data_IF_432901445519
#
_entry.id   IF_432901445519
#
_cell.length_a   1.000
_cell.length_b   1.000
_cell.length_c   1.000
_cell.angle_alpha   90.00
_cell.angle_beta   90.00
_cell.angle_gamma   90.00
#
_symmetry.space_group_name_H-M   'P 1'
#
loop_
_entity.id
_entity.type
_entity.pdbx_description
1 polymer ?
#
# COMPACT_ATOMS: atom_id res chain seq x y z
N UNK A 1 -17.85 9.20 28.75
CA UNK A 1 -18.52 7.95 27.70
C UNK A 1 -16.76 7.01 27.18
N UNK A 2 -17.15 6.01 27.15
CA UNK A 2 -15.46 4.71 26.62
C UNK A 2 -15.59 5.50 25.19
N UNK A 3 -14.33 4.72 24.65
CA UNK A 3 -14.72 5.06 23.06
C UNK A 3 -15.61 4.16 22.60
N UNK A 4 -15.80 2.80 23.29
CA UNK A 4 -16.61 1.85 22.61
C UNK A 4 -18.14 2.42 23.44
N UNK A 5 -18.40 3.21 23.96
CA UNK A 5 -19.96 3.42 24.60
C UNK A 5 -20.02 4.60 23.41
N UNK A 6 -19.03 5.48 23.02
CA UNK A 6 -19.23 6.01 21.62
C UNK A 6 -19.50 5.14 20.61
N UNK A 7 -18.64 4.56 20.20
CA UNK A 7 -19.14 3.89 18.89
C UNK A 7 -20.41 3.45 19.29
N UNK A 8 -21.44 2.15 19.93
CA UNK A 8 -22.29 2.11 20.13
C UNK A 8 -23.24 3.41 19.97
N UNK A 9 -23.09 3.96 20.46
CA UNK A 9 -24.27 5.13 20.30
C UNK A 9 -24.23 5.86 18.79
N UNK A 10 -22.90 6.04 18.05
CA UNK A 10 -22.99 5.79 16.66
C UNK A 10 -23.71 4.55 15.73
N UNK A 11 -23.93 3.36 16.69
CA UNK A 11 -24.18 2.56 15.54
C UNK A 11 -25.95 2.40 16.06
N UNK A 12 -26.07 3.02 17.05
CA UNK A 12 -27.80 3.13 17.69
C UNK A 12 -28.02 4.17 16.95
N UNK A 13 -27.40 5.17 16.66
CA UNK A 13 -27.94 6.69 15.71
C UNK A 13 -27.80 6.63 14.38
N UNK A 14 -27.36 5.58 13.77
CA UNK A 14 -27.23 5.22 12.58
C UNK A 14 -28.15 4.41 12.27
N UNK A 15 -28.39 3.03 12.97
CA UNK A 15 -29.49 1.89 13.09
C UNK A 15 -31.39 2.92 12.92
N UNK A 16 -31.09 4.18 13.56
CA UNK A 16 -32.07 4.67 13.89
C UNK A 16 -32.87 5.50 12.73
N UNK A 17 -31.61 6.72 12.53
CA UNK A 17 -31.92 7.51 11.31
C UNK A 17 -31.66 7.45 10.23
N UNK A 18 -30.94 5.89 9.60
CA UNK A 18 -30.69 5.45 8.69
C UNK A 18 -31.32 4.25 8.37
N UNK A 19 -31.95 3.77 9.20
CA UNK A 19 -32.58 2.55 9.14
C UNK A 19 -31.62 1.51 8.46
N UNK A 20 -30.51 1.01 8.94
CA UNK A 20 -29.45 0.03 8.38
C UNK A 20 -29.60 -1.05 9.70
N UNK A 21 -29.09 -2.03 9.28
CA UNK A 21 -29.15 -3.37 9.89
C UNK A 21 -27.41 -3.17 9.64
N UNK A 22 -26.79 -3.69 10.58
CA UNK A 22 -25.47 -3.07 11.51
C UNK A 22 -24.66 -4.75 11.80
N UNK A 23 -23.59 -4.36 11.16
CA UNK A 23 -22.73 -5.58 11.57
C UNK A 23 -22.63 -5.32 13.55
N UNK A 24 -22.53 -6.95 14.23
CA UNK A 24 -21.88 -6.72 15.64
C UNK A 24 -20.44 -6.50 15.71
N UNK A 25 -19.89 -6.06 16.84
CA UNK A 25 -18.61 -5.76 17.19
C UNK A 25 -18.32 -7.27 17.85
N UNK A 26 -16.81 -7.53 17.66
CA UNK A 26 -16.16 -8.72 17.36
C UNK A 26 -16.02 -8.30 19.67
N UNK A 27 -15.82 -9.92 19.95
CA UNK A 27 -15.08 -9.08 21.26
C UNK A 27 -13.55 -8.98 21.45
N UNK A 28 -13.24 -8.43 22.21
CA UNK A 28 -11.97 -7.42 22.38
C UNK A 28 -10.67 -8.83 22.14
N UNK A 29 -9.76 -7.81 21.84
CA UNK A 29 -8.50 -8.75 21.96
C UNK A 29 -7.37 -8.76 23.27
N UNK A 30 -6.51 -9.66 23.25
CA UNK A 30 -5.58 -9.85 24.35
C UNK A 30 -4.37 -8.62 24.05
N UNK A 31 -3.76 -8.00 25.17
CA UNK A 31 -2.71 -8.04 25.06
C UNK A 31 -1.08 -8.41 24.15
N UNK A 32 -1.26 -9.59 23.85
CA UNK A 32 -0.25 -10.55 23.20
C UNK A 32 -0.44 -10.04 21.63
N UNK A 33 -2.20 -10.12 21.43
CA UNK A 33 -2.24 -9.20 20.22
C UNK A 33 -1.72 -7.60 19.47
N UNK A 34 -1.62 -6.94 20.75
CA UNK A 34 -1.53 -5.50 20.76
C UNK A 34 -0.34 -5.37 20.66
N UNK A 35 0.54 -6.37 21.45
CA UNK A 35 1.55 -6.39 21.47
C UNK A 35 2.45 -6.70 19.91
N UNK A 36 2.10 -7.59 19.18
CA UNK A 36 2.40 -7.63 17.98
C UNK A 36 3.00 -6.26 16.76
N UNK A 37 1.49 -5.11 17.28
CA UNK A 37 1.53 -4.51 16.77
C UNK A 37 2.39 -3.67 16.96
N UNK A 38 2.39 -3.27 18.12
CA UNK A 38 3.44 -2.37 18.77
C UNK A 38 4.93 -2.78 18.62
N UNK A 39 5.18 -4.06 18.34
CA UNK A 39 6.63 -4.88 17.79
C UNK A 39 6.51 -3.93 16.39
N UNK A 40 5.85 -4.26 15.41
CA UNK A 40 6.28 -4.14 13.80
C UNK A 40 6.51 -2.56 13.97
N UNK A 41 5.78 -1.67 14.49
CA UNK A 41 5.98 -0.05 14.38
C UNK A 41 6.88 0.23 15.41
N UNK A 42 7.49 0.06 16.37
CA UNK A 42 8.71 0.04 17.17
C UNK A 42 8.15 1.27 17.98
N UNK A 43 7.43 1.26 18.62
CA UNK A 43 6.25 1.99 19.38
C UNK A 43 5.15 1.67 20.10
N UNK A 44 4.35 2.20 21.09
CA UNK A 44 3.72 2.06 21.66
C UNK A 44 2.26 2.26 21.03
N UNK A 45 0.91 1.65 21.19
CA UNK A 45 0.02 2.06 21.15
C UNK A 45 -0.68 3.42 22.20
N UNK A 46 -1.26 3.98 21.73
CA UNK A 46 -1.96 5.15 22.69
C UNK A 46 -2.97 4.14 23.41
N UNK A 47 -3.19 4.55 24.72
CA UNK A 47 -3.83 3.88 25.62
C UNK A 47 -5.36 3.80 25.43
N UNK A 48 -5.51 5.07 24.88
CA UNK A 48 -6.84 5.28 23.81
C UNK A 48 -7.07 4.23 22.81
N UNK A 49 -6.35 3.80 22.29
CA UNK A 49 -6.52 2.95 21.01
C UNK A 49 -6.78 1.10 21.67
N UNK A 50 -5.66 1.32 22.23
CA UNK A 50 -5.03 0.01 23.58
C UNK A 50 -6.71 -0.75 23.98
N UNK A 51 -7.39 0.09 24.92
CA UNK A 51 -8.13 0.02 25.67
C UNK A 51 -9.48 -0.05 24.39
N UNK A 52 -9.72 0.82 23.58
CA UNK A 52 -10.88 0.15 22.67
C UNK A 52 -10.80 -1.22 22.24
N UNK A 53 -9.78 -1.75 21.70
CA UNK A 53 -9.44 -2.77 20.75
C UNK A 53 -9.69 -3.99 21.69
N UNK A 54 -9.01 -3.95 23.54
CA UNK A 54 -8.84 -4.75 24.38
C UNK A 54 -10.87 -4.92 24.61
N UNK A 55 -11.40 -3.74 24.42
CA UNK A 55 -12.76 -3.97 24.26
C UNK A 55 -13.70 -4.59 23.23
N UNK A 56 -13.00 -4.18 22.09
CA UNK A 56 -13.85 -4.75 20.47
C UNK A 56 -12.35 -4.91 19.49
N UNK A 57 -12.40 -5.88 19.08
CA UNK A 57 -11.97 -6.68 18.00
C UNK A 57 -12.54 -6.46 16.66
N UNK A 58 -12.76 -5.36 15.90
CA UNK A 58 -13.28 -4.55 14.69
C UNK A 58 -14.88 -5.26 14.92
N UNK A 59 -15.43 -5.37 13.55
CA UNK A 59 -16.31 -6.62 13.42
C UNK A 59 -16.51 -7.66 12.53
N UNK A 60 -17.34 -8.15 12.51
CA UNK A 60 -18.08 -9.69 11.37
C UNK A 60 -19.52 -9.49 11.02
N UNK A 61 -19.49 -9.85 10.18
CA UNK A 61 -20.86 -10.31 9.51
C UNK A 61 -20.93 -9.60 8.00
N UNK A 62 -21.71 -9.54 7.50
CA UNK A 62 -22.38 -9.58 5.82
C UNK A 62 -23.35 -8.00 5.88
N UNK A 63 -23.88 -7.83 7.08
CA UNK A 63 -24.64 -6.71 7.09
C UNK A 63 -23.82 -5.16 6.79
N UNK A 64 -24.60 -3.76 6.97
CA UNK A 64 -23.33 -2.74 6.90
C UNK A 64 -22.39 -2.50 8.10
N UNK A 65 -21.18 -1.80 7.85
CA UNK A 65 -20.37 -1.84 8.66
C UNK A 65 -20.97 -0.35 9.74
N UNK A 66 -20.44 -0.65 11.16
CA UNK A 66 -21.05 0.19 12.06
C UNK A 66 -20.47 1.18 12.37
N UNK A 67 -19.49 1.82 11.29
CA UNK A 67 -19.35 3.16 11.29
C UNK A 67 -19.24 3.65 10.30
N UNK A 68 -20.60 4.36 9.81
CA UNK A 68 -20.78 4.85 8.73
C UNK A 68 -21.04 4.27 7.44
N UNK A 69 -20.56 3.18 7.43
CA UNK A 69 -20.21 2.09 6.13
C UNK A 69 -18.93 1.72 5.84
N UNK A 70 -18.14 2.51 6.69
CA UNK A 70 -16.70 1.79 7.41
C UNK A 70 -16.67 1.24 8.34
N UNK A 71 -15.56 -0.22 8.01
CA UNK A 71 -15.50 -1.48 8.43
C UNK A 71 -14.93 -1.27 9.77
N UNK A 72 -15.03 -1.08 10.80
CA UNK A 72 -13.97 -1.31 11.87
C UNK A 72 -13.23 -2.31 11.76
N UNK A 73 -11.60 -2.44 11.71
CA UNK A 73 -10.85 -3.56 11.49
C UNK A 73 -10.56 -4.33 12.25
N UNK A 74 -10.44 -5.43 12.53
CA UNK A 74 -9.91 -6.67 13.31
C UNK A 74 -8.25 -6.29 13.27
N UNK A 75 -7.87 -6.76 14.46
CA UNK A 75 -6.64 -6.32 14.41
C UNK A 75 -5.32 -7.15 13.79
N UNK A 76 -6.24 -8.19 13.20
CA UNK A 76 -5.32 -8.93 12.40
C UNK A 76 -5.10 -8.42 10.90
N UNK A 77 -6.27 -7.60 10.64
CA UNK A 77 -6.16 -7.54 9.57
C UNK A 77 -5.39 -5.80 9.68
N UNK A 78 -5.64 -5.03 10.66
CA UNK A 78 -4.36 -4.12 10.87
C UNK A 78 -3.03 -4.57 10.63
N UNK A 79 -2.59 -5.45 11.38
CA UNK A 79 -1.39 -6.45 11.66
C UNK A 79 -0.99 -6.38 9.67
N UNK A 80 -2.00 -7.58 9.34
CA UNK A 80 -1.24 -7.56 8.05
C UNK A 80 -1.39 -6.29 6.80
N UNK A 81 -2.22 -5.23 7.08
CA UNK A 81 -1.47 -3.55 6.26
C UNK A 81 -0.75 -3.07 6.79
N UNK A 82 0.10 -3.46 8.02
CA UNK A 82 1.32 -2.62 8.66
C UNK A 82 2.47 -3.77 7.99
N UNK A 83 2.45 -4.73 7.97
CA UNK A 83 3.23 -5.56 7.25
C UNK A 83 3.66 -5.65 5.74
N UNK A 84 2.12 -5.38 5.08
CA UNK A 84 2.09 -4.82 3.75
C UNK A 84 2.92 -4.28 3.47
N UNK A 85 2.75 -2.81 3.90
CA UNK A 85 3.49 -1.42 4.33
C UNK A 85 4.99 -1.96 4.39
N UNK A 86 5.29 -2.46 5.15
CA UNK A 86 6.36 -2.71 5.74
C UNK A 86 7.36 -3.24 4.73
N UNK A 87 6.49 -4.31 3.78
CA UNK A 87 6.92 -4.85 3.18
C UNK A 87 7.54 -4.36 1.30
N UNK A 88 7.25 -2.97 1.53
CA UNK A 88 7.12 -2.00 0.44
C UNK A 88 8.72 -1.33 0.56
N UNK A 89 8.75 -1.08 1.92
CA UNK A 89 9.78 -0.14 2.16
C UNK A 89 11.21 -0.56 1.93
N UNK A 90 12.15 0.23 0.82
CA UNK A 90 13.43 0.29 -0.13
C UNK A 90 14.57 0.37 1.62
N UNK A 91 15.47 -0.54 1.38
CA UNK A 91 16.50 -0.64 2.29
C UNK A 91 17.18 0.95 2.16
N UNK A 92 17.84 1.65 3.37
CA UNK A 92 18.58 3.20 3.14
C UNK A 92 19.79 2.61 2.01
N UNK A 93 20.30 1.92 2.57
CA UNK A 93 21.98 1.39 1.96
C UNK A 93 21.12 0.25 1.19
N UNK A 94 21.78 -0.34 -0.56
CA UNK A 94 21.25 -1.22 -1.28
C UNK A 94 22.96 -1.53 -1.49
N UNK A 95 22.45 -2.80 -1.00
CA UNK A 95 23.43 -3.73 -1.53
C UNK A 95 23.39 -5.46 -2.05
N UNK A 96 24.21 -5.88 -2.61
CA UNK A 96 23.89 -7.45 -3.05
C UNK A 96 25.20 -8.43 -1.77
N UNK A 97 24.25 -9.04 -1.20
CA UNK A 97 24.46 -9.80 0.25
C UNK A 97 24.78 -11.32 -0.43
N UNK A 98 24.56 -11.84 -1.89
CA UNK A 98 24.75 -13.05 -2.46
C UNK A 98 25.36 -12.33 -4.15
N UNK A 99 26.63 -11.95 -4.34
CA UNK A 99 26.50 -11.53 -5.61
C UNK A 99 26.61 -12.37 -6.42
N UNK A 100 27.12 -13.59 -5.89
CA UNK A 100 27.88 -14.68 -7.28
C UNK A 100 26.55 -15.33 -7.41
N UNK A 101 25.23 -15.36 -6.04
CA UNK A 101 24.11 -16.41 -6.68
C UNK A 101 22.85 -15.76 -7.28
N UNK A 102 23.03 -14.11 -7.31
CA UNK A 102 22.49 -13.64 -7.94
C UNK A 102 22.78 -12.78 -9.14
N UNK A 103 24.28 -13.23 -9.23
CA UNK A 103 24.47 -13.50 -10.97
C UNK A 103 24.15 -14.74 -11.64
N UNK A 104 24.02 -15.85 -10.81
CA UNK A 104 23.85 -17.06 -11.22
C UNK A 104 22.14 -17.23 -12.15
N UNK A 105 21.37 -16.09 -10.78
CA UNK A 105 20.13 -16.62 -11.15
C UNK A 105 19.81 -15.35 -12.42
N UNK A 106 20.45 -14.22 -12.48
CA UNK A 106 20.50 -13.26 -13.41
C UNK A 106 20.67 -13.69 -14.95
N UNK A 107 22.06 -14.59 -15.05
CA UNK A 107 22.47 -15.43 -15.95
C UNK A 107 21.67 -16.02 -16.79
N UNK A 108 20.63 -16.97 -15.53
CA UNK A 108 19.51 -18.10 -16.31
C UNK A 108 18.38 -17.31 -17.13
N UNK A 109 17.67 -15.93 -16.51
CA UNK A 109 17.04 -15.08 -16.98
C UNK A 109 17.65 -14.97 -18.43
N UNK A 110 18.38 -14.25 -18.37
CA UNK A 110 19.61 -13.83 -19.96
C UNK A 110 19.39 -14.79 -20.50
N UNK A 111 19.49 -16.03 -20.33
CA UNK A 111 19.97 -17.18 -21.13
C UNK A 111 18.41 -17.87 -21.77
N UNK A 112 17.39 -17.88 -20.85
CA UNK A 112 15.90 -17.70 -21.27
C UNK A 112 15.87 -16.95 -22.27
N UNK A 113 16.32 -15.31 -22.65
CA UNK A 113 16.06 -14.41 -23.57
C UNK A 113 16.64 -14.78 -24.73
N UNK A 114 18.01 -14.98 -24.33
CA UNK A 114 19.28 -15.75 -25.82
C UNK A 114 18.22 -16.81 -26.19
N UNK A 115 17.53 -17.47 -25.44
CA UNK A 115 17.48 -19.13 -26.68
C UNK A 115 16.22 -18.58 -27.58
N UNK A 116 15.11 -16.80 -27.24
CA UNK A 116 14.15 -16.76 -27.82
C UNK A 116 14.89 -15.89 -28.91
N UNK A 117 16.27 -15.28 -28.70
CA UNK A 117 16.57 -13.88 -29.56
C UNK A 117 16.68 -15.10 -31.56
N UNK A 118 16.50 -14.38 -32.33
CA UNK A 118 17.14 -14.74 -33.69
C UNK A 118 18.44 -15.08 -33.28
N UNK A 119 18.65 -16.36 -34.21
CA UNK A 119 19.66 -17.14 -34.93
C UNK A 119 20.46 -16.12 -35.29
N UNK A 120 21.99 -16.17 -35.68
CA UNK A 120 22.94 -15.28 -36.80
C UNK A 120 22.21 -16.06 -37.73
N UNK A 121 22.55 -14.91 -38.83
CA UNK A 121 22.17 -15.32 -40.17
C UNK A 121 24.03 -15.87 -40.73
N UNK A 122 23.60 -16.53 -41.77
CA UNK A 122 26.01 -16.40 -42.02
C UNK A 122 26.60 -15.44 -42.24
N UNK A 123 26.02 -14.47 -42.31
CA UNK A 123 26.83 -12.91 -42.84
C UNK A 123 25.95 -11.53 -42.19
N UNK A 124 25.43 -11.90 -41.25
CA UNK A 124 25.39 -10.41 -40.66
C UNK A 124 24.61 -10.83 -39.21
N UNK A 125 25.14 -9.92 -38.44
CA UNK A 125 24.49 -9.63 -36.68
C UNK A 125 23.34 -9.51 -37.42
N UNK A 126 21.83 -10.43 -36.88
CA UNK A 126 20.68 -10.39 -36.93
C UNK A 126 19.67 -9.41 -36.24
N UNK A 127 20.76 -8.87 -34.81
CA UNK A 127 20.23 -8.11 -33.83
C UNK A 127 21.21 -7.41 -33.35
N UNK A 128 21.13 -6.39 -32.53
CA UNK A 128 22.00 -5.43 -31.57
C UNK A 128 22.03 -5.37 -30.31
N UNK A 129 20.38 -5.35 -29.65
CA UNK A 129 20.65 -5.15 -28.82
C UNK A 129 18.76 -5.99 -27.99
N UNK A 130 18.23 -6.38 -27.21
CA UNK A 130 17.09 -6.78 -26.85
C UNK A 130 16.82 -6.23 -24.96
N UNK A 131 15.87 -5.51 -25.56
CA UNK A 131 15.47 -4.95 -23.65
C UNK A 131 14.53 -5.23 -23.69
N UNK A 132 14.35 -5.62 -22.23
CA UNK A 132 13.09 -6.38 -21.56
C UNK A 132 13.25 -5.98 -20.15
N UNK A 133 12.16 -6.82 -19.06
CA UNK A 133 11.50 -5.98 -18.00
C UNK A 133 11.47 -7.12 -17.11
N UNK A 134 11.29 -7.45 -15.76
CA UNK A 134 10.93 -8.83 -15.14
C UNK A 134 10.62 -8.07 -13.46
N UNK A 135 9.83 -8.49 -13.57
CA UNK A 135 8.97 -8.50 -11.86
C UNK A 135 8.60 -9.23 -11.36
N UNK A 136 7.68 -9.40 -10.05
CA UNK A 136 6.88 -10.43 -9.11
C UNK A 136 5.26 -10.38 -10.28
N UNK A 137 5.37 -11.26 -11.70
CA UNK A 137 4.16 -11.10 -11.92
C UNK A 137 4.43 -10.05 -13.41
N UNK A 138 5.23 -8.78 -13.23
CA UNK A 138 5.17 -7.77 -14.20
C UNK A 138 6.19 -8.56 -15.56
N UNK A 139 6.18 -8.50 -16.87
CA UNK A 139 6.92 -8.14 -17.63
C UNK A 139 6.73 -7.38 -18.57
N UNK A 140 7.84 -6.77 -19.56
CA UNK A 140 7.61 -5.71 -20.15
C UNK A 140 8.82 -6.46 -21.63
N UNK A 141 8.22 -5.70 -22.60
CA UNK A 141 8.84 -6.40 -23.69
C UNK A 141 9.17 -7.69 -23.73
N UNK A 142 9.49 -8.70 -24.83
CA UNK A 142 11.18 -7.87 -25.03
C UNK A 142 10.86 -7.43 -26.48
N UNK A 143 12.02 -6.32 -26.61
CA UNK A 143 11.88 -5.39 -27.66
C UNK A 143 13.53 -5.50 -28.41
N UNK A 144 13.30 -5.83 -29.66
CA UNK A 144 14.66 -6.51 -30.52
C UNK A 144 15.06 -4.83 -31.21
N UNK A 145 16.35 -4.35 -30.80
CA UNK A 145 17.06 -3.26 -32.19
C UNK A 145 17.69 -4.45 -32.97
N UNK A 146 17.88 -3.94 -34.01
CA UNK A 146 18.12 -4.01 -35.57
C UNK A 146 19.82 -3.64 -35.30
N UNK A 147 19.72 -2.20 -35.17
CA UNK A 147 21.00 -1.36 -34.99
C UNK A 147 21.29 -0.46 -33.98
N UNK A 148 22.66 -0.32 -33.13
CA UNK A 148 22.81 0.79 -32.36
C UNK A 148 21.65 2.27 -32.55
N UNK A 149 21.00 2.58 -33.76
CA UNK A 149 20.66 4.47 -33.78
C UNK A 149 19.37 3.69 -33.76
N UNK A 150 19.05 2.63 -33.63
CA UNK A 150 17.24 2.37 -33.22
C UNK A 150 16.85 2.57 -32.46
N UNK A 151 15.79 3.31 -32.09
CA UNK A 151 14.95 3.86 -31.05
C UNK A 151 13.67 3.72 -31.28
N UNK A 152 12.33 4.03 -30.17
CA UNK A 152 10.93 4.10 -30.21
C UNK A 152 11.04 2.96 -31.16
N UNK A 153 9.68 3.18 -32.26
CA UNK A 153 8.99 2.41 -33.34
C UNK A 153 9.97 1.71 -34.49
N UNK A 154 10.77 1.33 -34.31
CA UNK A 154 11.94 0.80 -34.98
C UNK A 154 12.33 -0.57 -34.48
N UNK A 155 11.52 -0.68 -33.49
CA UNK A 155 11.83 -2.48 -32.32
C UNK A 155 10.65 -3.72 -32.91
N UNK A 156 11.50 -4.70 -32.97
CA UNK A 156 10.64 -5.71 -33.25
C UNK A 156 10.00 -6.43 -31.42
N UNK A 157 8.90 -7.09 -31.63
CA UNK A 157 8.21 -7.49 -30.13
C UNK A 157 9.02 -9.10 -30.55
N UNK A 158 9.82 -10.16 -29.64
CA UNK A 158 9.91 -11.35 -29.52
C UNK A 158 8.49 -12.15 -28.80
N UNK A 159 8.14 -12.94 -29.20
CA UNK A 159 6.67 -13.81 -28.86
C UNK A 159 7.37 -14.64 -27.29
N UNK A 160 6.66 -14.33 -26.38
CA UNK A 160 7.06 -14.57 -25.04
C UNK A 160 5.32 -15.48 -24.69
N UNK A 161 5.39 -16.85 -24.67
CA UNK A 161 4.08 -16.91 -24.27
C UNK A 161 3.76 -17.33 -22.61
N UNK A 162 2.35 -17.93 -22.38
CA UNK A 162 2.04 -18.22 -21.25
C UNK A 162 3.13 -19.33 -19.92
N UNK A 163 3.60 -20.67 -21.19
CA UNK A 163 4.33 -21.48 -20.65
C UNK A 163 6.06 -20.91 -20.60
N UNK A 164 6.14 -19.94 -21.48
CA UNK A 164 7.61 -19.49 -20.88
C UNK A 164 7.88 -18.76 -19.67
N UNK A 165 6.37 -17.96 -19.27
CA UNK A 165 6.69 -17.21 -17.78
C UNK A 165 6.84 -18.28 -16.98
N UNK A 166 6.09 -19.37 -17.06
CA UNK A 166 5.85 -20.60 -16.01
C UNK A 166 7.23 -20.78 -15.68
N UNK A 167 8.24 -20.50 -16.55
CA UNK A 167 9.67 -21.11 -16.84
C UNK A 167 10.41 -19.42 -15.86
N UNK A 168 10.23 -18.05 -16.37
CA UNK A 168 10.94 -17.30 -16.15
C UNK A 168 10.63 -17.08 -14.44
N UNK A 169 9.41 -17.00 -13.66
CA UNK A 169 8.57 -16.72 -12.60
C UNK A 169 9.43 -17.03 -12.18
N UNK A 170 9.49 -18.80 -11.73
CA UNK A 170 10.28 -19.03 -10.20
C UNK A 170 11.82 -18.41 -10.06
N UNK A 171 12.65 -18.20 -11.10
CA UNK A 171 13.86 -17.37 -11.22
C UNK A 171 13.85 -16.11 -10.82
N UNK A 172 12.82 -15.32 -11.14
CA UNK A 172 12.52 -14.07 -10.64
C UNK A 172 12.24 -13.80 -9.16
N UNK A 173 10.99 -14.94 -8.78
CA UNK A 173 10.92 -15.14 -7.78
C UNK A 173 12.18 -15.13 -6.44
N UNK A 174 12.95 -15.78 -6.80
CA UNK A 174 14.01 -16.87 -5.99
C UNK A 174 15.27 -16.09 -6.49
N UNK A 175 15.28 -14.97 -7.31
CA UNK A 175 16.31 -13.48 -7.11
C UNK A 175 15.59 -12.78 -6.32
N UNK A 176 14.27 -12.48 -6.18
CA UNK A 176 13.28 -11.61 -5.63
C UNK A 176 13.85 -11.49 -3.93
N UNK A 177 13.55 -12.69 -3.97
CA UNK A 177 13.74 -13.43 -2.16
C UNK A 177 15.32 -13.58 -1.99
N UNK A 178 16.05 -13.45 -2.43
CA UNK A 178 17.41 -13.25 -2.20
C UNK A 178 17.91 -12.41 -2.23
N UNK A 179 17.30 -10.96 -2.55
CA UNK A 179 17.81 -9.50 -2.51
C UNK A 179 17.09 -8.36 -1.83
N UNK A 180 15.60 -9.58 -1.56
CA UNK A 180 14.61 -8.70 -0.72
C UNK A 180 15.56 -7.71 0.13
N UNK A 181 16.16 -8.24 1.38
CA UNK A 181 16.13 -7.61 2.64
C UNK A 181 17.29 -6.71 2.30
N UNK A 182 17.91 -6.79 1.49
CA UNK A 182 19.12 -6.16 0.61
C UNK A 182 19.36 -4.87 -0.13
N UNK A 183 17.52 -4.96 -1.05
CA UNK A 183 17.76 -4.26 -2.40
C UNK A 183 16.31 -4.05 -2.52
N UNK A 184 15.49 -5.06 -2.03
CA UNK A 184 14.06 -4.53 -2.54
C UNK A 184 13.62 -4.14 -3.53
N UNK A 185 14.07 -4.35 -4.86
CA UNK A 185 13.61 -3.77 -5.71
C UNK A 185 12.25 -3.95 -6.16
N UNK A 186 11.59 -3.39 -7.39
CA UNK A 186 10.18 -4.48 -7.73
C UNK A 186 10.46 -4.44 -9.54
N UNK A 187 11.14 -3.98 -10.35
CA UNK A 187 11.54 -4.32 -11.41
C UNK A 187 12.95 -4.42 -11.71
N UNK A 188 13.13 -5.55 -12.59
CA UNK A 188 14.80 -6.16 -13.34
C UNK A 188 14.35 -5.13 -14.61
N UNK A 189 15.02 -4.05 -15.21
CA UNK A 189 15.27 -3.59 -16.52
C UNK A 189 16.56 -4.29 -16.80
N UNK A 190 16.75 -5.02 -18.18
CA UNK A 190 17.50 -5.63 -18.78
C UNK A 190 18.16 -4.77 -20.48
N UNK A 191 19.30 -4.66 -20.44
CA UNK A 191 20.02 -4.52 -22.11
C UNK A 191 20.62 -5.54 -22.07
N UNK A 192 20.45 -6.53 -23.38
CA UNK A 192 21.20 -8.01 -23.37
C UNK A 192 21.45 -7.32 -24.65
N UNK A 193 22.97 -8.05 -25.15
CA UNK A 193 23.47 -7.38 -26.83
C UNK A 193 24.21 -8.88 -27.21
N UNK A 194 24.17 -8.96 -28.50
CA UNK A 194 24.37 -9.81 -29.61
C UNK A 194 25.49 -10.62 -29.40
N UNK A 195 26.84 -9.91 -28.22
CA UNK A 195 27.81 -10.28 -27.79
C UNK A 195 27.78 -10.92 -26.69
N UNK A 196 26.82 -11.66 -26.23
CA UNK A 196 26.74 -12.31 -24.77
C UNK A 196 27.24 -11.33 -23.79
N UNK A 197 26.65 -10.32 -23.90
CA UNK A 197 27.13 -9.02 -22.91
C UNK A 197 25.17 -8.51 -22.24
N UNK A 198 25.12 -8.40 -20.92
CA UNK A 198 24.08 -7.45 -20.98
C UNK A 198 24.35 -6.60 -19.49
N UNK A 199 23.41 -5.44 -19.64
CA UNK A 199 23.42 -4.54 -18.33
C UNK A 199 21.97 -5.17 -17.86
N UNK A 200 21.61 -4.85 -15.95
CA UNK A 200 20.85 -5.15 -15.37
C UNK A 200 20.47 -3.55 -14.74
N UNK A 201 19.28 -3.32 -14.17
CA UNK A 201 19.08 -2.07 -13.53
C UNK A 201 17.51 -3.00 -12.35
N UNK A 202 18.30 -2.54 -11.33
CA UNK A 202 17.27 -2.83 -10.01
C UNK A 202 16.80 -1.43 -10.32
N UNK A 203 15.07 -1.62 -10.14
CA UNK A 203 14.16 -0.24 -10.04
C UNK A 203 13.64 -0.43 -9.19
N UNK A 204 12.76 0.79 -8.89
CA UNK A 204 11.67 0.45 -8.12
C UNK A 204 10.65 1.79 -8.33
N UNK A 205 9.22 1.43 -7.73
CA UNK A 205 8.45 2.57 -7.53
C UNK A 205 8.43 3.56 -6.39
N UNK A 206 8.83 4.55 -6.66
CA UNK A 206 8.84 5.38 -5.13
C UNK A 206 7.45 6.47 -5.29
N UNK A 207 6.76 6.02 -4.51
CA UNK A 207 5.30 6.37 -4.71
C UNK A 207 5.23 8.20 -3.92
N UNK A 208 6.12 7.97 -2.89
CA UNK A 208 6.41 9.25 -2.62
C UNK A 208 7.17 10.62 -3.17
N UNK A 209 7.71 10.25 -3.81
CA UNK A 209 7.86 10.59 -4.85
C UNK A 209 7.19 11.47 -6.62
N UNK A 210 6.39 9.95 -6.61
CA UNK A 210 5.55 10.09 -7.80
C UNK A 210 4.68 10.88 -7.68
N UNK A 211 3.51 10.81 -6.78
CA UNK A 211 2.18 11.27 -5.72
C UNK A 211 2.30 12.09 -5.55
N UNK A 212 1.73 13.35 -5.38
CA UNK A 212 1.83 14.51 -5.22
C UNK A 212 0.73 14.80 -3.88
N UNK A 213 1.35 14.14 -2.58
CA UNK A 213 0.83 13.85 -1.40
C UNK A 213 0.53 15.32 -0.78
N UNK A 214 -0.96 15.67 -0.13
CA UNK A 214 -0.85 17.04 0.15
C UNK A 214 -1.21 16.42 1.93
N UNK A 215 -1.19 17.51 2.63
CA UNK A 215 -1.85 17.84 4.04
C UNK A 215 -2.53 18.58 4.64
N UNK A 216 -3.84 18.26 4.70
CA UNK A 216 -4.81 19.75 5.94
C UNK A 216 -5.01 19.29 7.25
N UNK A 217 -4.37 20.32 8.23
CA UNK A 217 -3.24 21.46 7.74
C UNK A 217 -2.08 21.08 7.36
N UNK A 218 -1.46 21.94 6.59
CA UNK A 218 -0.35 21.79 6.26
C UNK A 218 0.99 21.74 6.74
N UNK A 219 1.66 20.67 6.75
CA UNK A 219 2.82 19.85 7.69
C UNK A 219 1.92 19.57 9.16
N UNK A 220 0.97 18.86 8.85
CA UNK A 220 0.17 17.54 10.36
C UNK A 220 0.38 16.64 9.81
N UNK A 221 0.57 15.93 8.54
CA UNK A 221 0.97 14.83 8.16
C UNK A 221 1.75 14.40 7.23
N UNK A 222 2.74 13.98 7.23
CA UNK A 222 3.92 13.35 6.15
C UNK A 222 3.43 12.95 4.87
N UNK A 223 4.13 13.44 4.14
CA UNK A 223 3.32 13.22 2.72
C UNK A 223 4.33 11.59 2.36
N UNK A 224 3.88 10.63 2.59
CA UNK A 224 3.62 9.68 2.30
C UNK A 224 2.97 8.86 1.74
N UNK A 225 2.81 7.93 1.15
CA UNK A 225 2.09 6.97 0.54
C UNK A 225 1.23 6.03 1.66
N UNK A 226 2.71 5.08 2.41
CA UNK A 226 2.48 4.97 3.45
C UNK A 226 3.23 4.56 4.62
N UNK A 227 2.74 4.46 5.88
CA UNK A 227 3.79 4.99 7.42
C UNK A 227 3.60 4.11 8.01
N UNK A 228 4.39 2.96 8.90
CA UNK A 228 4.15 1.85 9.45
C UNK A 228 3.34 2.55 10.57
N UNK A 229 3.38 4.00 11.00
CA UNK A 229 2.85 4.25 12.32
C UNK A 229 1.84 4.67 12.07
N UNK A 230 0.95 5.15 10.75
CA UNK A 230 -0.23 5.12 10.40
C UNK A 230 -1.39 3.72 10.92
N UNK A 231 -1.62 3.65 11.76
CA UNK A 231 -2.99 2.49 12.31
C UNK A 231 -4.67 2.68 11.43
N UNK A 232 -4.86 2.10 10.57
CA UNK A 232 -6.14 1.96 10.14
C UNK A 232 -6.88 1.33 11.36
N UNK A 233 -7.56 1.83 11.12
CA UNK A 233 -9.21 1.65 12.38
C UNK A 233 -10.28 0.83 11.93
N UNK A 234 -10.35 2.25 10.63
CA UNK A 234 -12.17 1.97 9.88
C UNK A 234 -11.52 2.13 8.21
N UNK A 235 -11.68 1.07 7.69
CA UNK A 235 -11.80 0.79 6.05
C UNK A 235 -13.02 1.22 5.97
N UNK A 236 -12.89 1.60 3.82
CA UNK A 236 -14.04 1.52 3.06
C UNK A 236 -14.13 0.70 2.22
N UNK A 237 -13.42 -0.79 2.80
CA UNK A 237 -13.44 -1.57 1.91
C UNK A 237 -12.84 -1.81 0.28
N UNK A 238 -12.11 -0.78 -0.27
CA UNK A 238 -11.48 -0.40 -1.15
C UNK A 238 -10.11 -0.07 -1.17
N UNK A 239 -9.53 0.29 0.25
CA UNK A 239 -7.92 0.66 0.41
C UNK A 239 -7.95 1.68 0.80
N UNK A 240 -8.87 2.80 1.62
CA UNK A 240 -8.42 4.07 2.02
C UNK A 240 -9.44 3.67 3.33
N UNK A 241 -8.73 4.72 4.40
CA UNK A 241 -8.76 4.41 5.79
C UNK A 241 -9.04 5.45 6.64
N UNK A 242 -9.60 5.40 7.63
CA UNK A 242 -9.22 6.62 8.58
C UNK A 242 -8.68 5.85 10.02
N UNK A 243 -7.75 6.11 10.26
CA UNK A 243 -6.80 5.78 11.24
C UNK A 243 -5.92 7.06 12.25
N UNK A 244 -5.23 5.91 13.37
CA UNK A 244 -4.14 7.09 14.11
C UNK A 244 -3.30 7.08 13.55
N UNK A 245 -2.56 8.28 14.00
CA UNK A 245 -1.31 8.65 13.13
C UNK A 245 -0.68 8.94 14.31
N UNK A 246 0.61 8.16 13.92
CA UNK A 246 1.33 7.85 15.94
C UNK A 246 2.65 8.64 15.36
N UNK A 247 2.97 8.82 14.02
CA UNK A 247 4.09 9.64 13.30
C UNK A 247 3.65 10.89 12.86
N UNK A 248 3.59 11.91 12.70
CA UNK A 248 3.02 13.11 12.78
C UNK A 248 4.08 14.31 11.60
N UNK A 249 4.24 14.91 11.16
CA UNK A 249 4.71 15.80 10.87
C UNK A 249 5.03 17.00 11.27
N UNK A 250 5.91 18.13 11.29
CA UNK A 250 6.17 19.19 12.36
C UNK A 250 5.14 19.97 13.20
N UNK A 251 4.05 19.91 12.53
CA UNK A 251 2.68 20.49 12.87
C UNK A 251 1.60 19.63 13.40
N UNK A 252 1.84 18.47 13.73
CA UNK A 252 0.89 17.60 14.00
C UNK A 252 0.55 16.71 14.94
N UNK A 253 -0.08 16.31 15.59
CA UNK A 253 -0.27 16.01 16.98
C UNK A 253 -0.26 14.10 17.19
N UNK A 254 0.79 13.31 18.04
CA UNK A 254 0.87 12.33 17.83
C UNK A 254 -0.47 11.54 18.46
N UNK A 255 -1.08 10.66 18.22
CA UNK A 255 -2.22 10.29 17.86
C UNK A 255 -3.36 10.61 17.09
N UNK A 256 -3.05 12.16 16.51
CA UNK A 256 -4.18 12.39 15.75
C UNK A 256 -5.34 11.76 14.80
N UNK A 257 -6.09 11.89 14.29
CA UNK A 257 -7.29 11.02 13.50
C UNK A 257 -6.77 11.68 11.98
N UNK A 258 -6.60 10.63 10.67
CA UNK A 258 -6.01 10.86 10.01
C UNK A 258 -6.77 10.49 8.41
N UNK A 259 -7.12 10.68 7.96
CA UNK A 259 -7.56 10.03 6.23
C UNK A 259 -6.20 9.88 5.61
N UNK A 260 -6.13 8.32 5.15
CA UNK A 260 -5.37 7.59 4.55
C UNK A 260 -5.57 6.55 3.33
N UNK A 261 -4.61 6.41 2.48
CA UNK A 261 -5.02 4.90 1.75
C UNK A 261 -4.35 5.22 0.26
N UNK A 262 -4.94 3.91 -0.33
CA UNK A 262 -4.67 3.77 -1.82
C UNK A 262 -4.76 4.93 -3.01
N UNK A 263 -5.94 5.90 -2.35
CA UNK A 263 -6.82 6.93 -3.68
C UNK A 263 -6.98 8.30 -2.73
N UNK A 264 -5.48 8.31 -1.29
CA UNK A 264 -5.72 10.02 -0.40
C UNK A 264 -4.64 9.94 -0.95
N UNK A 265 -4.85 10.92 -1.90
CA UNK A 265 -3.50 12.04 -2.07
C UNK A 265 -3.78 13.24 -1.28
N UNK A 266 -5.01 13.65 -0.89
CA UNK A 266 -5.28 15.09 0.17
C UNK A 266 -5.62 13.95 1.00
N UNK A 267 -4.65 14.32 2.31
CA UNK A 267 -4.64 13.76 3.14
C UNK A 267 -5.01 14.91 4.17
N UNK A 268 -5.88 14.35 5.32
CA UNK A 268 -6.26 15.48 6.15
C UNK A 268 -6.84 14.83 7.57
N UNK A 269 -6.20 15.67 8.61
CA UNK A 269 -6.44 15.11 9.96
C UNK A 269 -8.38 15.66 10.53
N UNK A 270 -8.68 14.49 10.87
CA UNK A 270 -10.07 15.09 11.52
C UNK A 270 -10.20 15.39 12.51
N UNK A 271 -9.05 15.11 13.74
CA UNK A 271 -9.75 15.22 15.18
C UNK A 271 -8.10 14.80 15.28
N UNK A 272 -7.78 15.58 16.71
CA UNK A 272 -6.25 15.61 17.67
C UNK A 272 -6.66 14.09 18.36
N UNK A 273 -7.64 13.30 18.91
CA UNK A 273 -7.88 12.08 19.13
C UNK A 273 -8.60 11.17 18.56
N UNK A 274 -9.27 9.95 18.64
CA UNK A 274 -10.57 8.94 18.31
C UNK A 274 -11.25 9.76 18.89
N UNK A 275 -11.49 10.13 20.61
CA UNK A 275 -12.09 10.51 21.54
C UNK A 275 -13.12 11.45 21.47
N UNK A 276 -12.66 12.73 20.43
CA UNK A 276 -12.76 13.67 19.93
C UNK A 276 -13.57 13.44 18.52
N UNK A 277 -13.07 12.23 17.54
CA UNK A 277 -13.76 12.29 16.57
C UNK A 277 -15.08 11.86 16.94
N UNK A 278 -15.15 10.76 17.38
CA UNK A 278 -17.01 10.22 18.24
C UNK A 278 -17.20 11.45 18.53
N UNK A 279 -17.05 12.10 19.36
CA UNK A 279 -17.66 13.11 20.01
C UNK A 279 -18.18 14.05 18.69
N UNK A 280 -17.11 14.05 17.53
CA UNK A 280 -17.38 15.29 16.59
C UNK A 280 -18.36 14.89 15.65
N UNK A 281 -18.45 13.26 15.51
CA UNK A 281 -19.64 12.24 14.53
C UNK A 281 -21.13 12.13 15.39
N UNK A 282 -20.83 12.14 16.76
CA UNK A 282 -22.00 12.02 17.34
C UNK A 282 -23.17 12.90 17.21
N UNK A 283 -21.96 14.12 17.56
CA UNK A 283 -22.38 15.47 17.34
C UNK A 283 -23.38 16.13 16.09
N UNK A 284 -22.53 15.76 14.91
CA UNK A 284 -23.15 15.87 13.56
C UNK A 284 -24.48 15.10 12.76
N UNK A 285 -24.43 13.85 14.13
CA UNK A 285 -25.88 12.82 13.52
C UNK A 285 -26.78 13.25 14.09
N UNK A 286 -26.37 13.67 15.21
CA UNK A 286 -27.53 14.44 15.76
C UNK A 286 -28.36 15.81 15.81
N UNK A 287 -26.98 16.69 15.09
CA UNK A 287 -27.86 17.82 14.88
C UNK A 287 -28.00 18.33 13.65
N UNK A 288 -27.83 16.97 12.85
CA UNK A 288 -28.68 16.59 10.94
C UNK A 288 -27.89 17.71 10.31
N UNK A 289 -26.83 18.37 10.88
CA UNK A 289 -26.06 19.47 9.82
C UNK A 289 -24.73 18.70 8.35
N UNK A 290 -25.01 17.60 8.61
CA UNK A 290 -24.58 16.57 7.74
C UNK A 290 -25.47 15.29 7.49
N UNK A 291 -25.35 15.46 6.05
CA UNK A 291 -26.15 14.31 5.08
C UNK A 291 -25.23 13.15 5.33
N UNK A 292 -24.58 12.32 5.76
CA UNK A 292 -24.59 11.01 5.62
C UNK A 292 -24.89 9.92 4.69
N UNK A 293 -26.32 10.38 4.42
CA UNK A 293 -27.13 9.18 3.11
C UNK A 293 -26.89 9.54 2.12
N UNK A 294 -26.26 11.11 1.32
CA UNK A 294 -25.69 11.33 0.42
C UNK A 294 -24.86 10.55 -0.11
N UNK A 295 -24.76 9.84 -2.01
CA UNK A 295 -24.34 9.41 -2.21
C UNK A 295 -22.92 10.26 -2.67
N UNK A 296 -22.07 10.33 -1.52
CA UNK A 296 -20.81 11.05 -1.97
C UNK A 296 -20.14 9.65 -1.02
N UNK A 297 -18.94 9.52 -1.05
CA UNK A 297 -17.92 8.83 -0.26
C UNK A 297 -17.59 9.50 0.95
N UNK A 298 -18.19 8.76 2.18
CA UNK A 298 -17.75 9.61 3.15
C UNK A 298 -16.82 9.99 3.89
N UNK A 299 -15.67 10.06 3.08
CA UNK A 299 -14.32 10.50 3.38
C UNK A 299 -14.74 12.17 2.65
N UNK A 300 -15.42 12.43 1.76
CA UNK A 300 -15.60 13.58 1.37
C UNK A 300 -16.16 14.54 1.92
N UNK A 301 -17.36 13.51 2.55
CA UNK A 301 -18.27 14.45 3.79
C UNK A 301 -17.64 14.75 4.48
N UNK A 302 -16.30 14.13 5.24
CA UNK A 302 -15.08 13.94 6.55
C UNK A 302 -14.15 15.60 5.62
N UNK A 303 -13.61 15.49 4.63
CA UNK A 303 -12.61 16.48 4.71
C UNK A 303 -13.87 18.36 4.23
N UNK A 304 -14.93 17.70 3.53
CA UNK A 304 -16.07 19.11 3.19
C UNK A 304 -16.70 19.62 4.93
N UNK A 305 -16.87 19.22 5.97
CA UNK A 305 -16.54 19.14 7.13
C UNK A 305 -15.32 20.18 7.91
N UNK A 306 -14.00 19.11 7.61
CA UNK A 306 -13.17 20.24 7.99
C UNK A 306 -12.50 21.45 7.25
N UNK A 307 -13.14 21.36 5.82
CA UNK A 307 -12.69 22.78 4.96
C UNK A 307 -13.86 23.81 5.33
N UNK A 308 -14.90 23.26 5.93
CA UNK A 308 -16.11 24.19 6.04
C UNK A 308 -16.11 24.89 7.54
N UNK A 309 -15.21 23.68 8.31
CA UNK A 309 -15.72 23.65 9.80
C UNK A 309 -14.96 24.83 10.25
N UNK A 310 -13.80 26.24 9.29
CA UNK A 310 -13.69 27.50 9.35
C UNK A 310 -14.56 29.04 9.32
#
# INVERSE_FOLDING_TARGET
MTNTDKLKKIIDLQSEKFDWKINPLNDGVNENQLAEIEKLIDDKLPAELSDFYLANNGESGDERSCFLGHRFMPINEVIKQIEFGLSLVKPAERKLNNPEKSKGLLNKIVDFYFAKAPKKGLFKKSWYKIEFSCGLGSYGGPYLYKSEKAEGKGRETIDINFDDYKKLSPLVKELHELEKDSYNWDELEFVMYSEQKYEVKRTDYNFNEEIPFTSTPVGAIKKMYFNPKWIPVFSDHGGNYIGIDLDPDTNGINGQVIIFGRDEEDMFVLSNSITDFFDLIISKIVDESVDFKKELHFHEILKDMINNGK
#
